data_IF_465886340835
#
_entry.id   IF_465886340835
#
_cell.length_a   1.000
_cell.length_b   1.000
_cell.length_c   1.000
_cell.angle_alpha   90.00
_cell.angle_beta   90.00
_cell.angle_gamma   90.00
#
_symmetry.space_group_name_H-M   'P 1'
#
loop_
_entity.id
_entity.type
_entity.pdbx_description
1 polymer ?
#
# COMPACT_ATOMS: atom_id res chain seq x y z
N UNK A 1 -10.79 -47.67 -63.28
CA UNK A 1 -9.50 -46.42 -62.79
C UNK A 1 -10.02 -45.18 -62.18
N UNK A 2 -9.61 -45.50 -60.81
CA UNK A 2 -10.28 -44.61 -59.77
C UNK A 2 -9.72 -43.27 -59.53
N UNK A 3 -10.12 -42.29 -59.51
CA UNK A 3 -9.17 -40.92 -59.34
C UNK A 3 -10.71 -39.96 -59.03
N UNK A 4 -11.28 -40.14 -58.09
CA UNK A 4 -12.40 -39.14 -57.70
C UNK A 4 -13.03 -38.67 -56.19
N UNK A 5 -11.49 -39.24 -55.56
CA UNK A 5 -12.50 -38.90 -53.84
C UNK A 5 -11.16 -38.41 -52.98
N UNK A 6 -10.36 -37.86 -53.58
CA UNK A 6 -9.77 -37.00 -53.08
C UNK A 6 -9.43 -35.70 -51.97
N UNK A 7 -10.26 -34.81 -53.30
CA UNK A 7 -10.84 -33.37 -52.80
C UNK A 7 -11.61 -33.10 -51.58
N UNK A 8 -12.48 -34.24 -51.21
CA UNK A 8 -13.80 -33.63 -50.29
C UNK A 8 -12.90 -33.86 -48.97
N UNK A 9 -11.97 -34.75 -48.74
CA UNK A 9 -11.97 -35.33 -47.48
C UNK A 9 -10.66 -34.22 -46.70
N UNK A 10 -10.11 -34.05 -47.74
CA UNK A 10 -9.04 -32.22 -47.44
C UNK A 10 -9.53 -31.42 -46.55
N UNK A 11 -11.01 -30.63 -47.42
CA UNK A 11 -11.79 -30.02 -47.02
C UNK A 11 -12.25 -29.81 -45.85
N UNK A 12 -12.56 -31.12 -45.65
CA UNK A 12 -13.44 -31.66 -44.20
C UNK A 12 -12.73 -31.43 -43.04
N UNK A 13 -11.90 -32.14 -43.09
CA UNK A 13 -10.27 -32.35 -41.88
C UNK A 13 -10.32 -31.03 -41.75
N UNK A 14 -9.97 -29.88 -42.77
CA UNK A 14 -9.07 -28.79 -42.50
C UNK A 14 -10.52 -27.53 -42.08
N UNK A 15 -11.45 -27.55 -41.89
CA UNK A 15 -12.55 -27.50 -41.49
C UNK A 15 -12.75 -27.69 -40.06
N UNK A 16 -12.37 -28.88 -39.62
CA UNK A 16 -12.71 -29.44 -38.21
C UNK A 16 -11.45 -29.01 -37.49
N UNK A 17 -10.09 -29.21 -38.58
CA UNK A 17 -9.06 -28.35 -37.47
C UNK A 17 -9.00 -27.03 -36.88
N UNK A 18 -9.86 -26.32 -37.97
CA UNK A 18 -10.34 -25.04 -38.08
C UNK A 18 -11.31 -24.73 -36.32
N UNK A 19 -12.64 -25.79 -36.49
CA UNK A 19 -13.24 -25.23 -35.61
C UNK A 19 -12.37 -25.88 -34.06
N UNK A 20 -11.81 -26.80 -33.76
CA UNK A 20 -10.80 -27.38 -32.54
C UNK A 20 -10.45 -25.93 -32.54
N UNK A 21 -9.44 -25.62 -33.22
CA UNK A 21 -8.73 -24.21 -33.03
C UNK A 21 -9.66 -22.48 -32.57
N UNK A 22 -10.42 -22.97 -33.40
CA UNK A 22 -11.38 -21.78 -32.85
C UNK A 22 -11.99 -21.61 -31.09
N UNK A 23 -12.58 -23.05 -31.28
CA UNK A 23 -12.93 -23.63 -29.88
C UNK A 23 -12.31 -23.47 -28.30
N UNK A 24 -10.44 -23.69 -28.80
CA UNK A 24 -9.72 -23.56 -27.92
C UNK A 24 -9.24 -21.89 -27.59
N UNK A 25 -9.40 -21.44 -28.70
CA UNK A 25 -9.07 -19.74 -28.99
C UNK A 25 -10.04 -19.00 -28.09
N UNK A 26 -11.51 -19.48 -28.22
CA UNK A 26 -12.93 -18.83 -27.05
C UNK A 26 -12.57 -19.45 -25.54
N UNK A 27 -12.24 -20.21 -25.57
CA UNK A 27 -11.62 -20.42 -23.89
C UNK A 27 -10.74 -19.98 -23.66
N UNK A 28 -9.24 -19.41 -24.35
CA UNK A 28 -8.30 -18.57 -23.86
C UNK A 28 -8.51 -17.20 -23.65
N UNK A 29 -9.57 -16.72 -24.47
CA UNK A 29 -9.89 -15.80 -24.22
C UNK A 29 -10.92 -15.41 -23.04
N UNK A 30 -12.09 -16.26 -22.91
CA UNK A 30 -12.72 -16.17 -21.60
C UNK A 30 -11.84 -16.55 -20.68
N UNK A 31 -10.35 -17.21 -20.58
CA UNK A 31 -9.36 -17.23 -19.45
C UNK A 31 -8.75 -16.57 -19.77
N UNK A 32 -8.85 -15.39 -20.24
CA UNK A 32 -8.27 -13.58 -19.80
C UNK A 32 -8.67 -13.00 -19.11
N UNK A 33 -9.76 -13.07 -18.63
CA UNK A 33 -9.98 -12.05 -17.20
C UNK A 33 -9.07 -12.63 -16.48
N UNK A 34 -8.65 -10.58 -16.11
CA UNK A 34 -7.60 -10.57 -14.63
C UNK A 34 -8.49 -11.31 -13.57
N UNK A 35 -8.31 -12.12 -13.25
CA UNK A 35 -8.15 -13.05 -11.85
C UNK A 35 -8.92 -12.12 -10.90
N UNK A 36 -9.85 -12.60 -9.95
CA UNK A 36 -10.01 -11.13 -8.85
C UNK A 36 -9.04 -11.15 -7.98
N UNK A 37 -8.00 -11.66 -8.11
CA UNK A 37 -6.71 -11.95 -7.23
C UNK A 37 -5.56 -10.49 -7.41
N UNK A 38 -5.51 -10.82 -9.04
CA UNK A 38 -5.00 -9.43 -10.06
C UNK A 38 -5.55 -7.93 -9.77
N UNK A 39 -6.97 -7.71 -9.00
CA UNK A 39 -7.00 -6.52 -9.09
C UNK A 39 -6.49 -6.18 -7.44
N UNK A 40 -6.01 -6.74 -6.90
CA UNK A 40 -5.67 -6.74 -5.00
C UNK A 40 -3.84 -6.82 -5.20
N UNK A 41 -3.84 -7.81 -5.96
CA UNK A 41 -2.04 -7.82 -5.97
C UNK A 41 -0.99 -6.65 -6.16
N UNK A 42 0.27 -6.23 -5.54
CA UNK A 42 0.79 -5.43 -5.64
C UNK A 42 0.81 -4.73 -3.98
N UNK A 43 2.07 -3.27 -4.38
CA UNK A 43 2.00 -2.76 -3.05
C UNK A 43 0.94 -1.36 -3.46
N UNK A 44 0.55 -1.19 -1.81
CA UNK A 44 -0.52 -0.09 -2.06
C UNK A 44 -0.02 1.14 -0.86
N UNK A 45 -0.40 2.72 -1.13
CA UNK A 45 0.17 3.65 0.33
C UNK A 45 -0.66 4.51 -0.05
N UNK A 46 -1.19 4.48 1.51
CA UNK A 46 -2.44 5.82 1.71
C UNK A 46 -2.04 7.43 0.88
N UNK A 47 -3.32 7.48 -0.37
CA UNK A 47 -2.79 8.70 -0.98
C UNK A 47 -2.86 9.77 -0.16
N UNK A 48 -3.53 9.81 1.02
CA UNK A 48 -3.76 11.41 1.79
C UNK A 48 -3.14 10.82 3.30
N UNK A 49 -1.70 10.96 3.31
CA UNK A 49 -1.51 10.65 4.89
C UNK A 49 -1.80 11.88 6.33
N UNK A 50 -1.99 11.61 7.41
CA UNK A 50 -2.62 12.77 8.38
C UNK A 50 -1.86 12.80 9.51
N UNK A 51 -1.13 11.34 9.78
CA UNK A 51 -0.14 11.09 10.79
C UNK A 51 0.69 10.31 10.96
N UNK A 52 0.36 9.57 9.87
CA UNK A 52 0.63 8.30 9.35
C UNK A 52 0.77 8.11 8.15
N UNK A 53 1.72 7.32 7.12
CA UNK A 53 1.68 6.84 5.60
C UNK A 53 1.90 5.20 6.06
N UNK A 54 0.59 4.11 5.54
CA UNK A 54 0.59 2.52 5.87
C UNK A 54 0.61 2.76 4.61
N UNK A 55 1.07 1.54 4.12
CA UNK A 55 1.71 0.57 3.16
C UNK A 55 1.53 -0.66 3.10
N UNK A 56 1.17 -1.02 2.11
CA UNK A 56 0.03 -2.61 1.89
C UNK A 56 0.99 -3.06 0.91
N UNK A 57 1.56 -4.35 1.11
CA UNK A 57 1.87 -5.44 0.15
C UNK A 57 0.91 -7.01 0.35
N UNK A 58 0.36 -6.75 -0.61
CA UNK A 58 -0.66 -7.75 -1.14
C UNK A 58 -0.01 -8.67 -1.99
N UNK A 59 0.30 -10.02 -1.61
CA UNK A 59 0.49 -10.74 -2.34
C UNK A 59 -0.34 -12.24 -2.49
N UNK A 60 0.00 -12.94 -3.36
CA UNK A 60 -1.57 -13.80 -4.14
C UNK A 60 -0.64 -15.12 -3.05
N UNK A 61 -1.46 -15.84 -2.55
CA UNK A 61 -1.42 -17.28 -1.85
C UNK A 61 -2.39 -18.42 -2.60
N UNK A 62 -2.26 -19.78 -2.25
CA UNK A 62 -3.59 -20.92 -2.90
C UNK A 62 -4.52 -20.47 -2.58
N UNK A 63 -5.79 -20.74 -3.45
CA UNK A 63 -7.79 -21.27 -3.31
C UNK A 63 -7.78 -19.68 -2.73
N UNK A 64 -7.53 -18.22 -3.58
CA UNK A 64 -8.00 -17.30 -3.46
C UNK A 64 -7.77 -16.70 -1.91
N UNK A 65 -6.89 -17.16 -1.08
CA UNK A 65 -6.14 -16.39 -0.21
C UNK A 65 -4.93 -15.53 -0.48
N UNK A 66 -5.08 -14.12 -0.27
CA UNK A 66 -4.04 -13.81 0.06
C UNK A 66 -3.61 -13.17 1.46
N UNK A 67 -2.04 -12.86 0.97
CA UNK A 67 -1.10 -12.56 2.54
C UNK A 67 -0.84 -10.43 2.20
N UNK A 68 -1.12 -10.08 3.30
CA UNK A 68 -1.05 -8.84 3.46
C UNK A 68 -0.01 -8.49 4.49
N UNK A 69 1.25 -7.86 4.32
CA UNK A 69 1.53 -7.07 5.04
C UNK A 69 1.68 -5.75 4.91
N UNK A 70 1.24 -5.01 6.17
CA UNK A 70 0.86 -3.62 6.13
C UNK A 70 2.11 -3.28 7.34
N UNK A 71 2.60 -2.15 6.65
CA UNK A 71 3.72 -1.29 7.18
C UNK A 71 3.28 0.06 7.22
N UNK A 72 3.12 0.68 9.15
CA UNK A 72 2.57 1.76 9.37
C UNK A 72 3.96 2.48 9.51
N UNK A 73 4.06 3.72 8.88
CA UNK A 73 5.22 4.55 9.60
C UNK A 73 4.59 6.05 10.08
N UNK A 74 5.54 6.06 11.32
CA UNK A 74 4.86 7.77 11.70
C UNK A 74 5.89 8.10 12.74
N UNK A 75 6.09 9.83 12.97
CA UNK A 75 7.18 10.23 13.41
C UNK A 75 6.75 10.22 15.49
N UNK A 76 7.86 9.29 15.88
CA UNK A 76 7.77 9.46 17.76
C UNK A 76 8.44 10.50 18.36
N UNK A 77 8.16 11.27 19.34
CA UNK A 77 8.91 12.16 20.09
C UNK A 77 9.31 11.18 20.83
N UNK A 78 11.22 11.39 21.00
CA UNK A 78 12.02 10.92 22.09
C UNK A 78 12.54 12.57 22.71
N UNK A 79 12.76 12.82 23.78
CA UNK A 79 13.42 13.65 24.56
C UNK A 79 15.20 13.47 24.29
N UNK A 80 15.51 14.10 23.17
CA UNK A 80 17.17 13.96 23.03
C UNK A 80 18.07 15.05 24.19
N UNK A 81 17.36 15.51 24.80
CA UNK A 81 18.56 16.64 26.02
C UNK A 81 17.04 17.22 26.81
N UNK A 82 17.46 17.59 28.06
CA UNK A 82 16.35 18.09 29.09
C UNK A 82 17.85 19.19 29.75
N UNK A 83 17.86 20.10 30.13
CA UNK A 83 18.94 21.16 30.53
C UNK A 83 17.90 22.52 31.67
N UNK A 84 18.05 22.53 32.41
CA UNK A 84 17.46 23.40 33.53
C UNK A 84 18.70 24.49 33.85
N UNK A 85 18.11 26.21 33.76
CA UNK A 85 19.37 27.47 33.74
C UNK A 85 19.42 26.80 35.63
N UNK A 86 20.50 27.39 36.18
CA UNK A 86 20.99 27.20 37.36
C UNK A 86 19.75 28.42 38.38
N UNK A 87 19.67 29.20 37.65
CA UNK A 87 19.01 30.71 38.20
C UNK A 87 17.59 31.25 37.56
N UNK A 88 17.12 30.07 36.62
CA UNK A 88 15.45 30.18 36.60
C UNK A 88 15.06 28.87 36.72
N UNK A 89 13.55 28.56 37.01
CA UNK A 89 12.92 27.77 36.43
C UNK A 89 12.46 27.16 35.43
N UNK A 90 13.04 27.54 34.18
CA UNK A 90 13.06 27.31 32.87
C UNK A 90 13.72 25.35 32.50
N UNK A 91 13.19 24.75 32.31
CA UNK A 91 13.10 23.79 31.74
C UNK A 91 13.65 23.34 30.26
N UNK A 92 14.40 23.17 29.67
CA UNK A 92 14.88 23.14 28.28
C UNK A 92 14.92 21.58 27.97
N UNK A 93 14.00 21.70 26.99
CA UNK A 93 13.71 20.02 26.56
C UNK A 93 13.58 20.40 24.96
N UNK A 94 15.05 19.11 24.30
CA UNK A 94 15.14 19.10 22.95
C UNK A 94 14.15 17.49 22.45
N UNK A 95 13.50 17.74 21.75
CA UNK A 95 12.92 16.16 20.90
C UNK A 95 13.71 16.04 19.71
N UNK A 96 14.05 14.88 19.45
CA UNK A 96 14.58 13.89 17.86
C UNK A 96 13.50 13.14 17.79
N UNK A 97 12.93 13.39 16.87
CA UNK A 97 11.65 12.87 15.88
C UNK A 97 12.06 11.57 15.55
N UNK A 98 12.10 10.72 15.50
CA UNK A 98 12.47 9.12 15.11
C UNK A 98 11.23 8.42 14.35
N UNK A 99 11.13 8.51 12.91
CA UNK A 99 10.62 7.58 11.79
C UNK A 99 10.66 6.42 12.37
N UNK A 100 9.33 5.60 12.74
CA UNK A 100 9.49 4.58 13.10
C UNK A 100 8.43 3.24 12.01
N UNK A 101 9.07 2.21 12.26
CA UNK A 101 7.59 1.57 10.72
C UNK A 101 7.07 0.41 12.21
N UNK A 102 5.89 -0.04 12.02
CA UNK A 102 5.69 -0.54 12.61
C UNK A 102 5.05 -1.68 11.48
N UNK A 103 5.11 -3.26 11.55
CA UNK A 103 5.16 -4.09 10.80
C UNK A 103 3.50 -4.85 11.09
N UNK A 104 2.85 -5.09 10.68
CA UNK A 104 1.68 -6.53 10.75
C UNK A 104 1.30 -7.20 9.14
N UNK A 105 1.57 -8.39 9.62
CA UNK A 105 1.08 -9.43 8.62
C UNK A 105 -0.65 -9.79 9.00
N UNK A 106 -1.10 -10.26 8.12
CA UNK A 106 -3.04 -11.27 8.31
C UNK A 106 -2.35 -11.48 6.61
N UNK A 107 -3.38 -12.22 6.53
CA UNK A 107 -4.44 -13.38 5.87
C UNK A 107 -5.33 -13.09 5.08
N UNK A 108 -6.64 -13.05 4.05
CA UNK A 108 -7.27 -12.66 3.86
C UNK A 108 -8.22 -13.60 2.56
N UNK A 109 -9.46 -13.58 2.15
CA UNK A 109 -10.46 -14.49 0.88
C UNK A 109 -10.71 -13.31 0.05
N UNK A 110 -10.85 -13.56 -0.88
CA UNK A 110 -11.33 -12.75 -2.23
C UNK A 110 -13.05 -13.02 -2.15
N UNK A 111 -13.63 -11.96 -1.80
CA UNK A 111 -14.96 -12.03 -1.79
C UNK A 111 -15.67 -10.86 -3.29
N UNK A 112 -15.51 -11.56 -4.59
CA UNK A 112 -15.72 -10.18 -5.24
C UNK A 112 -14.76 -9.08 -5.54
N UNK A 113 -15.29 -7.90 -5.35
CA UNK A 113 -14.39 -6.67 -5.30
C UNK A 113 -14.05 -6.72 -3.97
N UNK A 114 -13.48 -7.46 -2.87
CA UNK A 114 -13.42 -7.33 -1.32
C UNK A 114 -12.48 -8.26 -0.89
N UNK A 115 -11.24 -7.68 -0.37
CA UNK A 115 -10.67 -8.73 0.37
C UNK A 115 -11.29 -8.58 2.07
N UNK A 116 -11.21 -9.81 2.22
CA UNK A 116 -11.43 -9.73 3.85
C UNK A 116 -10.74 -10.59 4.34
N UNK A 117 -10.56 -9.56 5.76
CA UNK A 117 -9.52 -10.35 7.04
C UNK A 117 -10.18 -10.79 8.28
N UNK A 118 -9.58 -10.78 8.91
CA UNK A 118 -10.32 -11.06 10.32
C UNK A 118 -10.49 -9.48 11.16
N UNK A 119 -10.08 -8.91 10.61
CA UNK A 119 -9.51 -7.53 10.80
C UNK A 119 -10.47 -6.48 10.17
N UNK A 120 -10.22 -6.54 8.96
CA UNK A 120 -10.45 -5.40 8.17
C UNK A 120 -11.31 -5.87 6.83
N UNK A 121 -11.87 -5.10 6.22
CA UNK A 121 -12.36 -5.51 4.45
C UNK A 121 -11.87 -4.32 3.85
N UNK A 122 -11.07 -4.77 2.81
CA UNK A 122 -11.08 -4.25 1.66
C UNK A 122 -11.14 -4.14 0.73
N UNK A 123 -12.01 -3.21 -0.09
CA UNK A 123 -12.54 -2.88 -0.96
C UNK A 123 -12.04 -2.40 -2.09
N UNK A 124 -11.66 -2.69 -3.28
CA UNK A 124 -11.52 -2.64 -4.58
C UNK A 124 -12.29 -1.49 -5.20
N UNK A 125 -11.65 -0.10 -5.95
CA UNK A 125 -12.36 0.23 -6.56
C UNK A 125 -11.90 0.34 -8.06
N UNK A 126 -12.84 -0.44 -9.16
CA UNK A 126 -12.28 -0.31 -10.56
C UNK A 126 -11.97 0.62 -11.39
N UNK A 127 -12.73 1.72 -10.85
CA UNK A 127 -13.00 3.23 -11.53
C UNK A 127 -11.64 3.54 -11.43
N UNK A 128 -11.27 3.98 -10.32
CA UNK A 128 -10.37 5.19 -9.76
C UNK A 128 -8.95 3.57 -9.41
N UNK A 129 -9.12 2.62 -9.28
CA UNK A 129 -7.99 1.38 -9.40
C UNK A 129 -7.21 2.18 -8.04
N UNK A 130 -8.29 2.08 -6.99
CA UNK A 130 -7.79 2.07 -5.94
C UNK A 130 -8.56 0.42 -4.43
N UNK A 131 -7.60 0.87 -3.53
CA UNK A 131 -8.54 0.43 -2.41
C UNK A 131 -8.49 1.00 -1.27
N UNK A 132 -9.94 0.77 -0.34
CA UNK A 132 -10.61 2.05 0.93
C UNK A 132 -10.31 0.57 1.79
N UNK A 133 -9.95 1.14 3.16
CA UNK A 133 -10.17 0.31 4.57
C UNK A 133 -10.86 1.23 5.62
N UNK A 134 -11.29 1.34 6.14
CA UNK A 134 -12.21 2.21 7.04
C UNK A 134 -11.82 3.90 6.83
N UNK A 135 -12.59 4.08 5.49
CA UNK A 135 -12.24 5.35 4.55
C UNK A 135 -10.97 5.87 4.52
N UNK A 136 -10.11 4.95 4.43
CA UNK A 136 -8.70 5.13 4.35
C UNK A 136 -8.50 4.76 2.51
N UNK A 137 -8.24 6.07 1.86
CA UNK A 137 -8.05 5.54 0.63
C UNK A 137 -6.25 5.01 -0.08
N UNK A 138 -6.06 3.77 -0.74
CA UNK A 138 -5.19 3.79 -1.14
C UNK A 138 -4.57 3.92 -2.33
N UNK A 139 -3.38 4.14 -2.49
CA UNK A 139 -3.39 4.24 -4.18
C UNK A 139 -2.28 3.20 -4.72
N UNK A 140 -2.04 2.43 -5.72
CA UNK A 140 -1.22 1.73 -6.37
C UNK A 140 0.11 2.02 -6.40
N UNK A 141 1.68 1.80 -5.96
CA UNK A 141 2.75 2.42 -6.32
C UNK A 141 3.83 1.36 -7.11
N UNK A 142 4.39 2.33 -7.85
CA UNK A 142 5.20 0.94 -8.59
C UNK A 142 7.12 1.51 -8.11
N UNK A 143 7.14 2.58 -7.84
CA UNK A 143 8.36 2.98 -7.72
C UNK A 143 9.08 3.63 -6.07
N UNK A 144 9.97 3.08 -6.00
CA UNK A 144 10.83 3.47 -4.32
C UNK A 144 10.44 5.16 -4.14
N UNK A 145 10.89 5.67 -5.22
CA UNK A 145 10.80 7.33 -5.06
C UNK A 145 9.06 7.88 -4.37
N UNK A 146 8.25 7.39 -5.31
CA UNK A 146 7.10 7.70 -4.80
C UNK A 146 6.79 7.20 -3.31
N UNK A 147 6.89 6.41 -2.89
CA UNK A 147 6.97 5.49 -1.65
C UNK A 147 7.88 7.31 -0.41
N UNK A 148 8.81 7.25 -1.17
CA UNK A 148 9.59 8.13 -0.14
C UNK A 148 9.19 9.57 0.28
N UNK A 149 9.13 9.57 -0.99
CA UNK A 149 8.14 11.31 -1.71
C UNK A 149 6.93 10.71 -0.29
N UNK A 150 6.21 10.04 0.19
CA UNK A 150 4.72 10.28 0.62
C UNK A 150 5.30 10.14 2.15
N UNK A 151 6.58 9.43 2.39
CA UNK A 151 7.18 9.59 3.88
C UNK A 151 7.71 11.04 4.36
N UNK A 152 8.33 11.34 3.24
CA UNK A 152 8.74 12.71 3.86
C UNK A 152 7.62 13.97 3.84
N UNK A 153 6.30 13.75 3.28
CA UNK A 153 5.14 14.57 3.77
C UNK A 153 4.86 14.56 5.41
N UNK A 154 5.40 13.38 6.47
CA UNK A 154 4.92 13.36 7.27
C UNK A 154 5.24 14.34 7.99
N UNK A 155 6.92 14.70 7.79
CA UNK A 155 7.60 16.11 8.48
C UNK A 155 6.64 16.93 8.56
N UNK A 156 6.25 17.85 7.74
CA UNK A 156 5.74 19.09 8.21
C UNK A 156 4.08 18.77 9.03
N UNK A 157 3.50 17.56 8.83
CA UNK A 157 2.14 17.39 9.60
C UNK A 157 2.77 16.71 11.00
N UNK A 158 3.79 16.42 11.06
CA UNK A 158 4.49 16.36 12.84
C UNK A 158 5.00 17.53 13.54
N UNK A 159 5.33 18.53 12.60
CA UNK A 159 5.68 20.54 13.08
C UNK A 159 4.39 20.70 13.45
N UNK A 160 3.49 20.38 12.20
CA UNK A 160 1.98 21.45 12.44
C UNK A 160 1.44 20.56 14.04
N UNK A 161 1.57 19.12 14.11
CA UNK A 161 0.84 18.84 15.17
C UNK A 161 1.66 19.75 16.31
N UNK A 162 3.25 19.09 16.36
CA UNK A 162 3.80 20.10 17.73
C UNK A 162 3.36 21.49 18.10
N UNK A 163 3.73 22.10 16.52
CA UNK A 163 3.30 24.04 17.16
C UNK A 163 2.15 24.07 17.63
N UNK A 164 0.89 22.97 17.52
CA UNK A 164 -0.58 23.42 17.73
C UNK A 164 -0.62 22.99 19.17
N UNK A 165 0.36 21.71 19.48
CA UNK A 165 0.03 21.22 21.06
C UNK A 165 0.70 22.50 21.53
N UNK A 166 1.67 22.82 21.48
CA UNK A 166 2.66 24.00 22.01
C UNK A 166 2.43 25.26 22.39
N UNK A 167 1.32 26.13 20.99
CA UNK A 167 0.74 27.07 20.83
C UNK A 167 0.29 28.23 22.46
N UNK A 168 -0.45 27.29 23.13
CA UNK A 168 -0.92 27.92 24.16
C UNK A 168 0.13 27.32 25.59
N UNK A 169 0.95 26.87 25.80
CA UNK A 169 2.05 26.27 26.54
C UNK A 169 2.56 28.19 26.87
N UNK A 170 2.62 28.43 28.14
CA UNK A 170 3.38 29.78 28.60
C UNK A 170 4.75 29.20 28.69
N UNK A 171 5.32 30.15 28.01
CA UNK A 171 6.89 30.09 27.23
C UNK A 171 7.68 29.63 28.46
N UNK A 172 7.50 30.15 29.79
CA UNK A 172 8.34 29.84 30.96
C UNK A 172 8.20 28.37 31.53
N UNK A 173 8.53 27.09 30.80
CA UNK A 173 8.97 26.07 31.04
C UNK A 173 9.70 25.68 29.45
N UNK A 174 10.55 26.38 29.11
CA UNK A 174 10.70 26.54 28.03
C UNK A 174 11.36 25.35 27.09
N UNK A 175 10.31 24.54 26.29
CA UNK A 175 10.50 23.48 25.57
C UNK A 175 11.26 24.67 24.30
N UNK A 176 12.24 24.70 24.09
CA UNK A 176 13.01 25.31 22.50
C UNK A 176 12.73 23.91 21.65
N UNK A 177 11.70 23.98 20.99
CA UNK A 177 11.82 22.21 20.04
C UNK A 177 13.02 22.78 19.02
N UNK A 178 13.89 22.12 19.10
CA UNK A 178 14.99 22.03 17.84
C UNK A 178 14.48 20.43 17.42
N UNK A 179 14.03 20.71 16.25
CA UNK A 179 13.03 19.11 15.88
C UNK A 179 14.66 19.01 14.86
N UNK A 180 15.08 17.86 15.33
CA UNK A 180 16.39 17.01 14.51
C UNK A 180 15.01 15.87 13.95
N UNK A 181 15.38 15.37 13.16
CA UNK A 181 14.68 14.07 12.52
C UNK A 181 15.73 13.10 12.59
N UNK A 182 15.55 11.82 12.96
CA UNK A 182 16.34 10.63 12.96
C UNK A 182 14.95 9.67 11.74
N UNK A 183 15.52 9.48 10.14
CA UNK A 183 14.87 9.36 9.05
C UNK A 183 16.07 7.88 8.77
N UNK A 184 16.47 7.01 9.87
CA UNK A 184 17.64 6.10 9.70
C UNK A 184 16.95 4.54 8.82
N UNK A 185 15.18 4.92 8.91
CA UNK A 185 14.62 3.69 8.72
C UNK A 185 14.12 3.71 6.63
N UNK A 186 14.32 5.42 6.39
CA UNK A 186 14.72 5.12 5.18
C UNK A 186 15.82 4.66 4.30
N UNK A 187 16.82 4.88 4.74
CA UNK A 187 18.20 4.86 4.75
C UNK A 187 18.68 3.23 4.59
N UNK A 188 17.74 2.10 4.89
CA UNK A 188 18.41 0.88 4.98
C UNK A 188 17.59 0.25 3.54
#
# INVERSE_FOLDING_TARGET
MYLRNGVSVMTKLSKLILMVIMSVLVLAIAGCGSSESDNFTGKWITKNPKTNVTVLDIQPKKDKQMVIKSDVYSYQDKISKESRQRFSNDIHIEYLNTLIKNSKNEEGHINKNKLITEEATYVYNEEEKTITIDNVVYTKYTDDKEFNNKLQDLRPLKEQEIKDRTKNDNMFTHYYDKFDYDDSVLNK
#
